data_IF_903129939159
#
_entry.id   IF_903129939159
#
_cell.length_a   1.000
_cell.length_b   1.000
_cell.length_c   1.000
_cell.angle_alpha   90.00
_cell.angle_beta   90.00
_cell.angle_gamma   90.00
#
_symmetry.space_group_name_H-M   'P 1'
#
loop_
_entity.id
_entity.type
_entity.pdbx_description
1 polymer ?
#
# COMPACT_ATOMS: atom_id res chain seq x y z
N UNK A 1 10.57 -1.96 -6.99
CA UNK A 1 9.54 -0.98 -7.43
C UNK A 1 8.51 -1.32 -7.08
N UNK A 2 8.12 -0.49 -5.19
CA UNK A 2 7.01 -0.50 -4.51
C UNK A 2 5.85 0.36 -4.91
N UNK A 3 5.02 -0.25 -5.89
CA UNK A 3 4.18 0.79 -6.31
C UNK A 3 3.04 -0.23 -6.56
N UNK A 4 1.50 0.18 -6.99
CA UNK A 4 0.71 -0.68 -7.28
C UNK A 4 0.76 -1.47 -9.03
N UNK A 5 1.75 -2.29 -9.15
CA UNK A 5 2.68 -2.80 -10.52
C UNK A 5 2.71 -4.07 -10.49
N UNK A 6 1.33 -5.01 -10.04
CA UNK A 6 1.39 -6.47 -9.54
C UNK A 6 1.20 -6.98 -10.83
N UNK A 7 1.71 -8.39 -11.18
CA UNK A 7 1.11 -9.21 -12.14
C UNK A 7 -0.33 -9.92 -11.50
N UNK A 8 -0.77 -9.67 -12.48
CA UNK A 8 -2.15 -10.36 -11.51
C UNK A 8 -2.48 -11.70 -11.27
N UNK A 9 -1.81 -12.57 -11.33
CA UNK A 9 -1.16 -14.12 -11.05
C UNK A 9 -1.08 -13.91 -9.40
N UNK A 10 -0.09 -12.79 -9.44
CA UNK A 10 0.56 -12.95 -8.14
C UNK A 10 -0.91 -12.23 -6.86
N UNK A 11 -1.52 -11.51 -7.28
CA UNK A 11 -2.59 -10.93 -6.46
C UNK A 11 -3.24 -11.89 -5.90
N UNK A 12 -3.66 -13.26 -7.43
CA UNK A 12 -4.88 -14.04 -7.01
C UNK A 12 -4.22 -14.93 -6.02
N UNK A 13 -3.28 -15.44 -6.44
CA UNK A 13 -1.88 -16.55 -5.22
C UNK A 13 -1.79 -16.00 -3.66
N UNK A 14 -1.98 -14.35 -3.65
CA UNK A 14 -2.07 -13.68 -1.96
C UNK A 14 -3.34 -13.91 -1.45
N UNK A 15 -4.18 -13.46 -2.67
CA UNK A 15 -5.74 -13.36 -2.27
C UNK A 15 -6.31 -15.10 -1.53
N UNK A 16 -5.92 -15.89 -2.53
CA UNK A 16 -6.56 -17.44 -2.22
C UNK A 16 -5.40 -18.14 -1.02
N UNK A 17 -4.75 -17.48 -0.97
CA UNK A 17 -3.62 -18.07 0.45
C UNK A 17 -4.19 -17.94 1.84
N UNK A 18 -4.55 -15.97 1.46
CA UNK A 18 -4.92 -15.46 2.76
C UNK A 18 -6.46 -16.01 2.94
N UNK A 19 -7.49 -15.96 1.89
CA UNK A 19 -8.92 -16.76 2.22
C UNK A 19 -8.96 -18.08 3.01
N UNK A 20 -8.09 -18.74 2.71
CA UNK A 20 -7.84 -20.32 3.27
C UNK A 20 -7.69 -20.22 4.90
N UNK A 21 -7.21 -18.66 5.16
CA UNK A 21 -7.15 -19.02 7.19
C UNK A 21 -7.29 -17.91 7.43
N UNK A 22 -6.84 -16.71 7.25
CA UNK A 22 -6.67 -15.61 7.92
C UNK A 22 -8.09 -14.64 8.45
N UNK A 23 -8.20 -14.45 9.48
CA UNK A 23 -9.65 -13.89 9.53
C UNK A 23 -9.62 -12.48 9.58
N UNK A 24 -8.91 -11.83 9.40
CA UNK A 24 -8.38 -10.40 9.22
C UNK A 24 -7.06 -10.52 8.05
N UNK A 25 -7.25 -9.10 7.17
CA UNK A 25 -6.41 -8.84 6.60
C UNK A 25 -5.75 -7.22 6.69
N UNK A 26 -4.61 -7.03 6.71
CA UNK A 26 -3.85 -5.66 6.40
C UNK A 26 -3.81 -5.28 5.57
N UNK A 27 -3.61 -4.59 5.18
CA UNK A 27 -3.32 -4.22 3.72
C UNK A 27 -2.46 -2.73 3.56
N UNK A 28 -1.25 -3.13 3.81
CA UNK A 28 0.05 -1.93 4.41
C UNK A 28 0.47 -1.32 2.92
N UNK A 29 -0.16 0.20 2.74
CA UNK A 29 0.45 1.17 1.71
C UNK A 29 1.13 2.28 1.98
N UNK A 30 1.46 2.30 2.83
CA UNK A 30 2.75 3.21 3.71
C UNK A 30 4.02 2.79 2.45
N UNK A 31 4.06 3.94 2.46
CA UNK A 31 5.71 4.33 1.15
C UNK A 31 4.53 4.59 0.16
N UNK A 32 3.47 4.21 -0.45
CA UNK A 32 3.48 3.71 -1.93
C UNK A 32 2.21 4.30 -3.03
N UNK A 33 3.25 4.84 -3.65
CA UNK A 33 2.90 5.97 -4.89
C UNK A 33 1.96 6.28 -5.93
N UNK A 34 1.23 5.01 -5.50
CA UNK A 34 0.34 4.22 -6.32
C UNK A 34 0.65 3.29 -7.58
N UNK A 35 -0.07 3.08 -8.62
CA UNK A 35 0.53 2.83 -9.41
C UNK A 35 -0.69 2.38 -10.59
N UNK A 36 -0.59 1.48 -11.79
CA UNK A 36 -1.35 1.08 -12.83
C UNK A 36 -3.04 0.87 -12.68
N UNK A 37 -3.72 1.23 -12.76
CA UNK A 37 -5.29 1.35 -12.54
C UNK A 37 -5.69 -0.38 -12.52
N UNK A 38 -5.34 -0.79 -13.60
CA UNK A 38 -5.30 -2.43 -13.32
C UNK A 38 -4.93 -3.46 -12.51
N UNK A 39 -3.94 -2.82 -11.24
CA UNK A 39 -3.52 -3.42 -9.69
C UNK A 39 -4.97 -3.18 -9.04
N UNK A 40 -4.98 -1.79 -9.27
CA UNK A 40 -6.23 -1.12 -8.27
C UNK A 40 -7.63 -2.21 -8.34
N UNK A 41 -8.02 -2.54 -9.78
CA UNK A 41 -9.16 -2.94 -10.52
C UNK A 41 -8.96 -4.35 -9.69
N UNK A 42 -7.81 -5.23 -9.92
CA UNK A 42 -7.61 -6.60 -9.56
C UNK A 42 -7.42 -6.58 -7.80
N UNK A 43 -6.76 -6.07 -7.07
CA UNK A 43 -7.11 -5.98 -5.51
C UNK A 43 -8.33 -5.49 -4.71
N UNK A 44 -8.87 -4.85 -5.45
CA UNK A 44 -10.35 -4.16 -5.25
C UNK A 44 -11.27 -5.13 -5.38
N UNK A 45 -11.40 -6.26 -6.91
CA UNK A 45 -11.99 -7.19 -7.38
C UNK A 45 -12.08 -8.78 -5.85
N UNK A 46 -10.71 -8.86 -5.34
CA UNK A 46 -11.06 -9.64 -4.78
C UNK A 46 -11.38 -8.98 -3.14
N UNK A 47 -11.81 -7.83 -2.95
CA UNK A 47 -12.30 -7.07 -1.94
C UNK A 47 -13.71 -7.64 -1.41
N UNK A 48 -14.74 -7.56 -2.49
CA UNK A 48 -15.83 -7.64 -2.25
C UNK A 48 -16.42 -8.71 -3.47
N UNK A 49 -17.87 -8.82 -3.17
CA UNK A 49 -18.94 -10.35 -3.34
C UNK A 49 -19.28 -9.83 -5.06
N UNK A 50 -19.31 -7.98 -5.17
CA UNK A 50 -19.79 -7.69 -5.98
C UNK A 50 -19.19 -6.78 -6.99
N UNK A 51 -19.21 -6.49 -8.29
CA UNK A 51 -18.70 -5.21 -8.97
C UNK A 51 -19.06 -3.91 -7.85
N UNK A 52 -17.69 -3.63 -7.61
CA UNK A 52 -17.82 -2.12 -7.13
C UNK A 52 -17.34 -0.89 -7.82
N UNK A 53 -17.76 0.39 -7.85
CA UNK A 53 -17.35 1.35 -9.30
C UNK A 53 -16.54 1.83 -8.06
N UNK A 54 -15.25 2.02 -8.72
CA UNK A 54 -14.00 2.54 -7.59
C UNK A 54 -13.94 4.30 -7.97
N UNK A 55 -14.04 4.58 -8.63
CA UNK A 55 -13.97 6.29 -9.37
C UNK A 55 -14.33 6.56 -11.04
N UNK A 56 -15.04 7.58 -11.47
CA UNK A 56 -15.09 8.50 -12.24
C UNK A 56 -13.44 9.07 -12.96
N UNK A 57 -13.14 8.59 -13.98
CA UNK A 57 -12.37 9.31 -14.69
C UNK A 57 -12.77 10.19 -15.43
N UNK A 58 -12.66 11.77 -14.56
CA UNK A 58 -13.38 12.51 -15.75
C UNK A 58 -12.01 13.18 -15.93
N UNK A 59 -12.20 13.41 -17.82
CA UNK A 59 -11.51 13.67 -18.81
C UNK A 59 -11.85 15.26 -19.03
N UNK A 60 -11.29 16.08 -19.57
CA UNK A 60 -11.76 17.35 -21.00
C UNK A 60 -13.06 17.40 -21.26
N UNK A 61 -13.32 15.87 -22.00
CA UNK A 61 -14.20 16.01 -23.29
C UNK A 61 -15.19 15.00 -23.42
N UNK A 62 -14.63 13.39 -21.80
CA UNK A 62 -14.98 12.48 -21.63
C UNK A 62 -15.35 11.98 -20.37
N UNK A 63 -16.11 11.04 -19.77
CA UNK A 63 -15.87 10.60 -18.34
C UNK A 63 -16.02 8.54 -18.69
N UNK A 64 -15.02 8.75 -18.28
CA UNK A 64 -15.30 6.71 -17.50
C UNK A 64 -15.43 6.51 -16.44
N UNK A 65 -16.38 5.56 -15.85
CA UNK A 65 -16.45 4.79 -14.57
C UNK A 65 -15.20 3.64 -14.75
N UNK A 66 -14.41 3.87 -13.72
CA UNK A 66 -13.68 2.66 -13.53
C UNK A 66 -14.64 1.68 -12.13
N UNK A 67 -14.37 0.47 -12.75
CA UNK A 67 -14.68 -0.49 -12.03
C UNK A 67 -14.92 -2.07 -11.85
N UNK A 68 -14.73 -2.48 -10.73
CA UNK A 68 -13.76 -3.55 -10.25
C UNK A 68 -14.66 -4.70 -11.08
N UNK A 69 -14.03 -6.00 -11.52
CA UNK A 69 -14.85 -7.25 -11.93
C UNK A 69 -14.89 -7.94 -10.93
N UNK A 70 -16.18 -8.93 -11.00
CA UNK A 70 -16.18 -10.11 -10.03
C UNK A 70 -15.37 -10.85 -10.07
N UNK A 71 -14.34 -11.22 -8.71
CA UNK A 71 -13.51 -12.51 -8.91
C UNK A 71 -14.27 -13.21 -8.01
N UNK A 72 -13.83 -14.63 -8.13
CA UNK A 72 -14.05 -16.08 -7.40
C UNK A 72 -13.22 -15.79 -5.48
N UNK A 73 -13.95 -16.43 -4.97
CA UNK A 73 -12.97 -16.33 -3.44
C UNK A 73 -12.39 -14.79 -3.31
N UNK A 74 -13.43 -13.77 -2.85
CA UNK A 74 -13.88 -12.77 -2.59
C UNK A 74 -13.22 -12.86 -0.89
N UNK A 75 -11.89 -12.23 -0.49
CA UNK A 75 -11.54 -12.19 0.45
C UNK A 75 -12.79 -11.16 1.44
N UNK A 76 -13.84 -11.68 2.22
CA UNK A 76 -15.36 -11.39 3.00
C UNK A 76 -14.81 -11.24 4.78
N UNK A 77 -13.58 -11.31 5.27
CA UNK A 77 -13.83 -11.00 6.45
C UNK A 77 -13.08 -9.62 6.73
N UNK A 78 -12.39 -9.40 8.10
CA UNK A 78 -12.10 -7.85 8.79
C UNK A 78 -10.92 -7.37 7.57
N UNK A 79 -10.90 -6.23 7.11
CA UNK A 79 -9.89 -5.43 6.42
C UNK A 79 -9.56 -4.21 7.08
N UNK A 80 -7.95 -3.89 6.76
CA UNK A 80 -7.18 -2.45 7.34
C UNK A 80 -6.67 -2.18 6.96
N UNK A 81 -6.68 -0.92 6.31
CA UNK A 81 -5.57 -0.01 5.22
C UNK A 81 -4.85 1.02 5.97
N UNK A 82 -3.47 0.23 5.94
CA UNK A 82 -2.32 1.62 6.71
C UNK A 82 -2.03 2.62 5.34
N UNK A 83 -1.73 3.92 6.11
CA UNK A 83 -1.34 4.88 4.72
C UNK A 83 -0.34 5.68 5.47
N UNK A 84 0.22 6.83 4.60
CA UNK A 84 0.90 7.64 5.09
C UNK A 84 0.97 8.71 3.98
N UNK A 85 1.88 9.68 4.73
CA UNK A 85 1.82 10.96 3.66
C UNK A 85 2.57 10.80 2.23
N UNK A 86 3.32 9.06 2.15
CA UNK A 86 3.88 8.75 0.65
C UNK A 86 2.73 7.95 -0.08
N UNK A 87 1.67 7.46 0.41
CA UNK A 87 0.22 6.73 -0.22
C UNK A 87 0.01 7.94 -0.76
N UNK A 88 -0.01 7.31 -2.24
CA UNK A 88 -0.53 8.48 -3.49
C UNK A 88 -1.71 7.32 -4.49
N UNK A 89 -2.41 8.04 -5.60
CA UNK A 89 -2.88 7.71 -6.08
C UNK A 89 -3.96 6.33 -6.00
N UNK A 90 -3.48 5.47 -6.68
CA UNK A 90 -4.39 4.06 -6.76
C UNK A 90 -4.41 3.44 -5.02
N UNK A 91 -3.67 3.57 -4.42
CA UNK A 91 -3.41 3.33 -2.93
C UNK A 91 -4.41 4.20 -2.00
N UNK A 92 -4.19 5.62 -2.41
CA UNK A 92 -5.44 6.33 -1.83
C UNK A 92 -6.95 6.22 -2.40
N UNK A 93 -7.17 5.75 -3.85
CA UNK A 93 -8.48 5.26 -4.51
C UNK A 93 -8.74 4.26 -3.71
N UNK A 94 -7.94 3.45 -3.68
CA UNK A 94 -8.26 1.92 -2.62
C UNK A 94 -8.74 2.09 -1.54
N UNK A 95 -8.03 2.98 -0.36
CA UNK A 95 -8.65 3.22 0.67
C UNK A 95 -9.76 4.02 1.00
N UNK A 96 -10.16 4.91 0.36
CA UNK A 96 -11.55 5.95 0.00
C UNK A 96 -12.31 4.62 -0.60
N UNK A 97 -12.14 3.61 -1.64
CA UNK A 97 -13.03 2.62 -1.67
C UNK A 97 -13.82 2.09 -0.56
N UNK A 98 -12.59 1.83 0.14
CA UNK A 98 -12.70 0.79 1.45
C UNK A 98 -13.86 1.41 2.39
N UNK A 99 -13.15 3.29 2.31
CA UNK A 99 -14.38 3.62 3.72
C UNK A 99 -15.84 3.42 3.06
N UNK A 100 -16.07 4.16 1.10
CA UNK A 100 -17.31 4.97 0.82
C UNK A 100 -18.13 3.34 0.95
N UNK A 101 -17.74 2.07 1.02
CA UNK A 101 -17.96 0.62 0.69
C UNK A 101 -18.48 0.27 2.18
N UNK A 102 -17.59 1.20 3.07
CA UNK A 102 -18.13 0.21 4.49
C UNK A 102 -17.15 -0.89 5.07
N UNK A 103 -16.48 -1.15 3.92
CA UNK A 103 -15.50 -2.72 3.76
C UNK A 103 -14.06 -2.76 4.65
N UNK A 104 -13.49 -1.76 5.31
CA UNK A 104 -12.45 -1.59 5.81
C UNK A 104 -12.07 -0.29 6.33
N UNK A 105 -11.61 -0.43 7.67
CA UNK A 105 -10.98 0.44 8.26
C UNK A 105 -9.37 1.23 7.96
N UNK A 106 -9.57 2.56 7.36
CA UNK A 106 -8.32 3.08 7.30
C UNK A 106 -8.00 3.94 8.29
N UNK A 107 -6.49 3.31 8.55
CA UNK A 107 -5.72 3.65 9.85
C UNK A 107 -4.31 4.57 9.10
N UNK A 108 -4.16 5.23 9.79
CA UNK A 108 -2.48 6.33 9.30
C UNK A 108 -2.36 7.73 9.57
N UNK A 109 -1.50 7.75 8.21
CA UNK A 109 -1.55 9.58 8.37
C UNK A 109 -2.22 10.51 7.27
N UNK A 110 -2.22 11.44 6.91
CA UNK A 110 -2.65 12.13 5.90
C UNK A 110 -2.06 11.67 4.46
N UNK A 111 -2.49 11.11 3.69
CA UNK A 111 -1.82 10.55 2.19
C UNK A 111 -1.36 12.10 1.03
N UNK A 112 -0.74 11.86 -0.06
CA UNK A 112 -0.41 12.96 -0.62
C UNK A 112 -1.32 14.07 -1.55
N UNK A 113 -2.05 13.25 -1.88
CA UNK A 113 -3.34 14.15 -2.12
C UNK A 113 -3.63 14.14 -3.38
N UNK A 114 -2.32 13.10 -4.59
CA UNK A 114 -1.60 12.97 -5.68
C UNK A 114 -2.14 11.93 -6.27
N UNK A 115 -3.53 12.27 -6.92
CA UNK A 115 -4.16 10.62 -7.76
C UNK A 115 -4.74 11.17 -9.13
N UNK A 116 -4.61 12.28 -9.67
CA UNK A 116 -4.93 13.12 -11.01
C UNK A 116 -4.39 11.70 -12.25
N UNK A 117 -4.87 11.16 -13.18
CA UNK A 117 -4.62 10.22 -14.28
C UNK A 117 -3.49 10.51 -15.31
N UNK A 118 -1.84 10.73 -15.39
CA UNK A 118 -1.36 11.18 -16.38
C UNK A 118 -0.74 9.83 -17.53
N UNK A 119 -1.20 10.63 -18.75
CA UNK A 119 -0.46 9.62 -19.77
C UNK A 119 1.19 10.10 -20.12
N UNK A 120 1.38 8.75 -20.38
CA UNK A 120 2.89 8.47 -20.60
C UNK A 120 2.84 8.47 -22.22
N UNK A 121 3.57 9.54 -22.78
CA UNK A 121 4.15 9.02 -24.15
C UNK A 121 5.33 9.17 -24.76
N UNK A 122 5.68 8.45 -25.00
CA UNK A 122 7.54 8.11 -25.80
C UNK A 122 7.33 8.27 -27.24
N UNK A 123 8.76 8.50 -27.42
CA UNK A 123 8.98 8.39 -29.27
C UNK A 123 10.35 8.72 -29.46
N UNK A 124 10.80 8.95 -30.61
CA UNK A 124 11.75 9.08 -31.45
C UNK A 124 12.01 10.47 -32.03
N UNK A 125 12.29 11.88 -32.35
CA UNK A 125 12.49 12.28 -33.41
C UNK A 125 13.73 12.04 -34.21
N UNK A 126 13.56 11.77 -35.73
CA UNK A 126 14.62 11.91 -36.51
C UNK A 126 15.00 12.85 -36.88
N UNK A 127 16.63 13.23 -36.49
CA UNK A 127 18.14 14.35 -36.59
C UNK A 127 18.85 14.07 -37.59
N UNK A 128 19.40 15.03 -37.96
CA UNK A 128 20.76 14.69 -39.48
C UNK A 128 21.54 13.95 -38.45
N UNK A 129 22.21 13.33 -36.81
CA UNK A 129 22.66 12.92 -36.89
C UNK A 129 22.19 11.43 -36.12
N UNK A 130 20.79 11.19 -36.03
CA UNK A 130 20.19 9.73 -35.90
C UNK A 130 18.63 10.19 -35.14
N UNK A 131 18.19 9.21 -33.97
CA UNK A 131 17.40 9.46 -33.29
C UNK A 131 17.48 9.65 -32.08
N UNK A 132 16.80 10.84 -31.60
CA UNK A 132 16.64 11.14 -30.45
C UNK A 132 15.43 10.91 -29.55
N UNK A 133 15.40 9.69 -28.46
CA UNK A 133 14.42 9.43 -27.92
C UNK A 133 13.86 10.72 -26.97
N UNK A 134 12.07 10.55 -26.77
CA UNK A 134 11.73 11.77 -25.65
C UNK A 134 10.58 10.55 -25.04
N UNK A 135 10.09 11.43 -23.44
CA UNK A 135 9.09 10.94 -23.00
C UNK A 135 8.49 12.06 -22.00
N UNK A 136 7.56 12.25 -22.21
CA UNK A 136 6.99 13.37 -21.32
C UNK A 136 5.46 12.73 -20.80
N UNK A 137 5.16 13.10 -19.87
CA UNK A 137 4.07 12.63 -19.21
C UNK A 137 2.98 14.13 -19.07
N UNK A 138 1.72 13.44 -19.20
CA UNK A 138 1.25 14.73 -19.26
C UNK A 138 -0.46 14.52 -18.67
N UNK A 139 -1.05 15.38 -17.34
CA UNK A 139 -2.23 15.00 -16.59
C UNK A 139 -3.28 15.34 -17.65
N UNK A 140 -4.63 13.96 -17.48
CA UNK A 140 -5.36 13.88 -18.48
C UNK A 140 -6.77 14.10 -18.32
N UNK A 141 -7.03 13.99 -16.74
CA UNK A 141 -7.99 13.35 -15.98
C UNK A 141 -8.29 13.09 -14.67
N UNK A 142 -9.33 13.85 -13.99
CA UNK A 142 -9.17 14.08 -12.73
C UNK A 142 -10.10 12.36 -11.69
N UNK A 143 -10.04 12.35 -11.14
CA UNK A 143 -10.80 10.84 -10.06
C UNK A 143 -11.62 11.42 -9.43
N UNK A 144 -13.06 11.61 -9.53
CA UNK A 144 -13.98 11.24 -8.68
C UNK A 144 -14.57 10.45 -8.21
N UNK A 145 -14.57 10.32 -6.54
CA UNK A 145 -14.92 9.29 -6.29
C UNK A 145 -16.57 9.27 -6.42
N UNK A 146 -17.33 8.05 -5.65
CA UNK A 146 -18.51 7.76 -5.68
C UNK A 146 -19.87 8.34 -5.10
N UNK A 147 -18.78 9.46 -3.89
CA UNK A 147 -19.21 10.63 -3.26
C UNK A 147 -19.30 11.76 -3.70
N UNK A 148 -18.81 11.52 -5.55
CA UNK A 148 -18.40 13.07 -6.01
C UNK A 148 -17.37 13.80 -5.75
N UNK A 149 -16.48 13.46 -4.76
CA UNK A 149 -15.41 14.13 -4.44
C UNK A 149 -14.22 13.69 -4.96
N UNK A 150 -13.03 14.84 -5.43
CA UNK A 150 -11.84 14.53 -5.70
C UNK A 150 -10.80 14.37 -4.52
N UNK A 151 -10.09 13.54 -4.77
CA UNK A 151 -9.29 13.45 -3.56
C UNK A 151 -8.04 14.01 -4.23
N UNK A 152 -7.73 14.84 -5.41
CA UNK A 152 -6.55 15.48 -5.62
C UNK A 152 -6.47 16.80 -4.93
N UNK A 153 -5.13 17.10 -4.04
CA UNK A 153 -4.24 17.94 -3.28
C UNK A 153 -5.20 17.94 -1.62
N UNK A 154 -6.07 16.42 -1.63
CA UNK A 154 -6.94 17.04 -0.36
C UNK A 154 -6.50 15.12 0.22
N UNK A 155 -6.41 14.05 -0.59
CA UNK A 155 -6.29 13.12 -0.08
C UNK A 155 -7.39 12.28 0.90
N UNK A 156 -7.17 10.90 1.27
CA UNK A 156 -8.11 10.17 2.36
C UNK A 156 -7.92 10.65 3.18
N UNK A 157 -9.07 11.19 4.39
CA UNK A 157 -8.83 10.99 5.59
C UNK A 157 -9.14 9.77 6.77
N UNK A 158 -8.00 9.59 7.47
CA UNK A 158 -8.22 7.98 8.14
C UNK A 158 -8.92 8.56 8.93
N UNK A 159 -9.99 7.06 9.12
CA UNK A 159 -11.00 6.96 10.27
C UNK A 159 -9.93 6.54 11.85
N UNK A 160 -8.70 6.71 11.34
CA UNK A 160 -8.39 6.72 13.00
C UNK A 160 -6.38 7.54 12.28
N UNK A 161 -6.38 8.34 12.70
CA UNK A 161 -5.46 9.63 12.70
C UNK A 161 -4.06 9.05 13.72
N UNK A 162 -2.89 8.06 13.10
CA UNK A 162 -2.26 7.66 13.93
C UNK A 162 -1.30 8.87 13.99
N UNK A 163 -0.91 10.21 14.97
CA UNK A 163 -0.42 11.34 14.89
C UNK A 163 0.93 11.06 15.45
N UNK A 164 1.65 10.98 15.06
CA UNK A 164 3.45 11.01 15.77
C UNK A 164 3.52 12.03 16.84
N UNK A 165 4.42 11.70 17.99
CA UNK A 165 4.06 12.43 18.98
C UNK A 165 5.32 13.17 18.43
N UNK A 166 5.46 14.72 19.69
CA UNK A 166 6.57 15.43 18.99
C UNK A 166 7.89 15.18 19.51
N UNK A 167 8.12 14.15 20.15
CA UNK A 167 9.16 13.72 20.33
C UNK A 167 9.48 12.57 19.18
N UNK A 168 8.69 11.94 18.75
CA UNK A 168 8.89 10.57 17.91
C UNK A 168 9.45 11.95 16.50
N UNK A 169 8.87 13.04 16.53
CA UNK A 169 8.73 13.95 15.02
C UNK A 169 10.23 15.00 15.11
N UNK A 170 10.75 15.10 16.74
CA UNK A 170 11.94 15.78 16.52
C UNK A 170 13.48 14.51 16.85
N UNK A 171 13.11 13.77 16.71
CA UNK A 171 13.87 12.27 16.53
C UNK A 171 14.33 12.18 14.87
N UNK A 172 12.66 12.55 14.32
CA UNK A 172 13.21 12.24 12.67
C UNK A 172 12.45 10.92 12.03
N UNK A 173 12.03 10.52 14.00
CA UNK A 173 10.89 9.15 13.34
C UNK A 173 9.45 9.66 13.51
N UNK A 174 9.00 10.34 12.43
CA UNK A 174 7.10 10.19 12.62
C UNK A 174 7.22 8.61 12.24
N UNK A 175 5.69 8.51 12.10
CA UNK A 175 5.13 6.95 11.64
C UNK A 175 5.69 6.58 10.44
N UNK A 176 6.83 6.37 10.49
CA UNK A 176 7.98 5.56 9.26
C UNK A 176 8.02 4.26 9.20
N UNK A 177 8.09 3.75 8.36
CA UNK A 177 7.78 2.68 7.39
C UNK A 177 8.70 1.83 8.65
N UNK A 178 7.70 0.65 9.07
CA UNK A 178 8.28 -0.07 10.57
C UNK A 178 9.96 -0.53 10.28
N UNK A 179 10.58 0.12 11.21
CA UNK A 179 12.23 -0.30 10.84
C UNK A 179 13.04 0.50 9.85
N UNK A 180 13.97 1.39 10.10
CA UNK A 180 15.06 1.35 8.77
C UNK A 180 15.03 2.75 8.10
N UNK A 181 15.86 3.84 9.13
CA UNK A 181 15.60 5.15 8.77
C UNK A 181 16.56 5.87 7.28
N UNK A 182 16.05 6.36 6.66
CA UNK A 182 16.43 7.99 6.42
C UNK A 182 15.89 8.79 5.27
N UNK A 183 15.44 9.88 5.93
CA UNK A 183 15.35 10.73 5.34
C UNK A 183 16.05 11.78 4.66
N UNK A 184 15.77 11.96 3.15
CA UNK A 184 16.94 13.13 2.81
C UNK A 184 16.62 13.81 2.17
N UNK A 185 16.02 14.60 2.73
CA UNK A 185 16.25 16.17 2.69
C UNK A 185 17.83 17.04 2.67
N UNK A 186 18.00 17.67 1.54
CA UNK A 186 19.43 18.26 0.95
C UNK A 186 20.76 18.68 2.25
N UNK A 187 21.61 17.85 2.56
CA UNK A 187 22.64 18.43 3.36
C UNK A 187 24.16 17.72 2.59
N UNK A 188 25.34 18.43 1.66
CA UNK A 188 26.31 18.08 1.47
C UNK A 188 27.02 17.12 2.59
N UNK A 189 28.21 15.92 2.05
CA UNK A 189 28.82 15.31 2.67
C UNK A 189 29.27 13.95 2.00
N UNK A 190 30.14 13.98 1.42
CA UNK A 190 30.70 12.51 1.01
C UNK A 190 30.14 11.15 1.50
N UNK A 191 30.65 10.31 1.10
CA UNK A 191 31.08 9.14 1.34
C UNK A 191 30.50 7.77 1.09
N UNK A 192 30.34 6.74 -0.27
CA UNK A 192 30.55 5.11 -0.42
C UNK A 192 29.27 4.78 0.18
N UNK A 193 29.15 4.02 -0.51
CA UNK A 193 28.75 2.16 -1.04
C UNK A 193 26.86 1.74 -0.50
N UNK A 194 26.61 0.92 -2.00
CA UNK A 194 25.76 0.39 -1.85
C UNK A 194 25.64 -1.41 -1.08
N UNK A 195 24.40 -1.89 -1.21
CA UNK A 195 22.95 -1.91 -1.93
C UNK A 195 21.42 -2.52 -1.15
N UNK A 196 20.79 -1.81 -1.04
CA UNK A 196 18.79 -2.08 -1.34
C UNK A 196 18.55 -3.04 -1.77
N UNK A 197 17.93 -3.81 -0.26
CA UNK A 197 16.50 -5.05 -0.67
C UNK A 197 15.09 -3.67 -0.70
N UNK A 198 14.07 -3.71 -1.49
CA UNK A 198 12.97 -3.52 -1.80
C UNK A 198 11.67 -4.51 -1.34
N UNK A 199 11.31 -3.70 0.16
CA UNK A 199 10.04 -4.97 0.91
C UNK A 199 8.93 -4.31 0.04
N UNK A 200 8.45 -5.38 -0.61
CA UNK A 200 6.99 -5.95 -1.27
C UNK A 200 6.29 -5.12 -0.47
N UNK A 201 4.47 -5.54 -0.84
CA UNK A 201 3.34 -4.75 -0.27
C UNK A 201 3.65 -6.31 0.66
N UNK A 202 3.23 -5.82 2.27
CA UNK A 202 3.10 -6.77 2.89
C UNK A 202 1.85 -7.19 3.45
N UNK A 203 0.88 -8.05 2.95
CA UNK A 203 -0.14 -8.49 3.51
C UNK A 203 -0.07 -9.47 4.81
N UNK A 204 -0.03 -8.26 5.44
CA UNK A 204 0.15 -9.09 7.05
C UNK A 204 -0.62 -9.57 7.77
N UNK A 205 -0.91 -11.14 7.71
CA UNK A 205 -2.05 -11.84 8.40
C UNK A 205 -1.86 -11.89 9.91
N UNK A 206 -2.81 -11.21 10.33
CA UNK A 206 -2.61 -11.44 11.65
C UNK A 206 -3.63 -12.79 12.25
N UNK A 207 -3.10 -13.80 12.38
CA UNK A 207 -3.79 -14.89 13.19
C UNK A 207 -3.84 -14.34 14.41
N UNK A 208 -5.10 -13.92 14.86
CA UNK A 208 -5.25 -14.29 16.32
C UNK A 208 -5.31 -15.40 16.63
N UNK A 209 -4.19 -16.00 17.44
CA UNK A 209 -4.14 -17.36 18.57
C UNK A 209 -5.58 -18.02 19.09
N UNK A 210 -6.23 -18.58 19.04
CA UNK A 210 -6.56 -19.58 19.61
C UNK A 210 -6.88 -20.96 19.21
N UNK A 211 -6.22 -22.18 19.51
CA UNK A 211 -6.60 -23.41 19.21
C UNK A 211 -6.51 -24.13 17.81
N UNK A 212 -5.33 -24.03 17.70
CA UNK A 212 -5.00 -24.94 16.17
C UNK A 212 -2.97 -25.59 16.72
N UNK A 213 -2.89 -25.79 17.94
CA UNK A 213 -1.84 -26.21 17.91
C UNK A 213 -1.43 -27.76 18.29
N UNK A 214 -2.02 -28.49 17.02
CA UNK A 214 -2.10 -30.72 16.82
C UNK A 214 -1.93 -30.41 15.48
N UNK A 215 -1.18 -31.06 14.92
CA UNK A 215 -1.30 -31.97 13.91
C UNK A 215 -0.34 -30.86 12.76
N UNK A 216 0.77 -31.32 12.40
CA UNK A 216 1.73 -32.11 11.96
C UNK A 216 2.08 -30.84 9.79
N UNK A 217 3.72 -30.74 9.97
CA UNK A 217 4.07 -31.08 8.81
C UNK A 217 4.04 -29.84 7.51
N UNK A 218 4.42 -28.96 7.56
CA UNK A 218 5.79 -28.17 6.82
C UNK A 218 6.73 -27.28 7.26
N UNK A 219 7.46 -27.39 7.82
CA UNK A 219 8.38 -26.49 8.73
C UNK A 219 9.90 -26.71 7.79
N UNK A 220 10.17 -25.69 7.20
CA UNK A 220 11.45 -25.70 6.42
C UNK A 220 11.91 -24.62 5.59
N UNK A 221 12.07 -23.68 6.14
CA UNK A 221 12.84 -22.56 5.98
C UNK A 221 12.45 -21.19 6.76
N UNK A 222 12.46 -21.00 7.84
CA UNK A 222 12.39 -19.97 8.59
C UNK A 222 12.74 -20.19 9.85
N UNK A 223 14.47 -20.30 10.30
CA UNK A 223 14.96 -20.61 11.54
C UNK A 223 16.49 -20.29 11.06
N UNK A 224 16.45 -19.08 11.09
CA UNK A 224 17.74 -18.99 10.56
C UNK A 224 18.19 -16.81 11.16
N UNK A 225 17.11 -16.15 11.59
CA UNK A 225 17.32 -14.89 12.11
C UNK A 225 16.81 -14.85 13.75
N UNK A 226 16.83 -15.45 14.59
CA UNK A 226 16.45 -15.12 15.72
C UNK A 226 17.21 -15.59 17.02
N UNK A 227 18.53 -15.78 16.65
CA UNK A 227 19.89 -16.25 17.55
C UNK A 227 20.46 -15.64 17.82
N UNK A 228 20.52 -14.21 18.55
CA UNK A 228 21.55 -13.45 18.95
C UNK A 228 20.51 -12.07 19.70
N UNK A 229 20.32 -12.36 20.72
CA UNK A 229 20.09 -10.85 22.39
C UNK A 229 19.24 -11.89 23.63
N UNK A 230 19.84 -12.14 23.65
CA UNK A 230 19.44 -12.54 25.24
C UNK A 230 19.39 -11.55 26.40
N UNK A 231 18.74 -11.89 27.62
CA UNK A 231 18.95 -11.35 29.54
C UNK A 231 18.03 -9.86 29.44
N UNK A 232 17.74 -9.63 29.90
CA UNK A 232 17.07 -10.07 31.47
C UNK A 232 15.68 -9.55 31.88
N UNK A 233 15.15 -10.75 32.77
CA UNK A 233 13.99 -10.02 33.47
C UNK A 233 14.60 -9.81 34.66
N UNK A 234 13.77 -8.89 35.40
CA UNK A 234 14.22 -8.36 36.71
C UNK A 234 13.02 -9.01 37.70
N UNK A 235 12.92 -10.06 38.00
CA UNK A 235 11.84 -10.30 39.48
C UNK A 235 12.91 -10.19 40.67
N UNK A 236 11.54 -9.31 41.24
CA UNK A 236 12.27 -8.95 42.70
C UNK A 236 10.95 -9.58 43.56
N UNK A 237 11.60 -10.15 44.60
CA UNK A 237 11.36 -11.08 45.42
C UNK A 237 9.95 -10.38 46.37
N UNK A 238 9.07 -11.63 46.74
CA UNK A 238 8.32 -11.54 48.20
C UNK A 238 7.71 -12.71 48.34
N UNK A 239 8.57 -13.86 49.04
CA UNK A 239 7.94 -14.82 49.84
C UNK A 239 8.04 -14.47 51.19
N UNK A 240 7.48 -14.59 52.52
CA UNK A 240 7.52 -15.90 53.45
C UNK A 240 8.17 -17.59 53.28
#
# INVERSE_FOLDING_TARGET
LAGFDFDPQQVDRIFDAVAQGATSLVIDMRGNPGGVVQALEQIAGRLFEREVKLADLKGRRSSKSITTKKRKNPFTRRVIALIDSESASAAEVLARVLQLEGRGTVIGDRPAGSVMQGVRTSGALEGAEGFVPFEFSVTNADLIMKDGKSLDRVGVTPDELLRPTAEELARGQGPGPLEGGSARGRATGSGGGRPVVPRAVEVTVTRALDEANTVGGYVGLADSIIGDLGCATARDNALP
#
